data_IF_753981604971
#
_entry.id   IF_753981604971
#
_cell.length_a   1.000
_cell.length_b   1.000
_cell.length_c   1.000
_cell.angle_alpha   90.00
_cell.angle_beta   90.00
_cell.angle_gamma   90.00
#
_symmetry.space_group_name_H-M   'P 1'
#
loop_
_entity.id
_entity.type
_entity.pdbx_description
1 polymer ?
#
# COMPACT_ATOMS: atom_id res chain seq x y z
N UNK A 1 9.17 0.47 -9.17
CA UNK A 1 8.75 -0.45 -7.94
C UNK A 1 7.94 -1.64 -7.74
N UNK A 2 8.86 -2.60 -6.94
CA UNK A 2 8.78 -4.26 -7.56
C UNK A 2 8.27 -4.48 -6.18
N UNK A 3 7.31 -5.60 -6.00
CA UNK A 3 6.93 -6.50 -5.10
C UNK A 3 8.43 -7.60 -4.49
N UNK A 4 8.32 -7.26 -2.93
CA UNK A 4 9.61 -8.52 -2.49
C UNK A 4 9.26 -9.43 -1.72
N UNK A 5 7.65 -9.50 -1.87
CA UNK A 5 7.74 -11.00 -0.99
C UNK A 5 6.34 -11.11 -1.38
N UNK A 6 5.91 -12.37 -1.11
CA UNK A 6 4.31 -12.95 -1.00
C UNK A 6 3.98 -13.26 -2.23
N UNK A 7 2.22 -13.57 -2.66
CA UNK A 7 1.93 -13.83 -3.75
C UNK A 7 1.95 -13.25 -4.74
N UNK A 8 2.92 -11.69 -4.98
CA UNK A 8 3.26 -10.87 -5.93
C UNK A 8 4.36 -10.89 -6.15
N UNK A 9 5.27 -11.46 -5.49
CA UNK A 9 6.80 -11.73 -5.16
C UNK A 9 7.22 -11.22 -6.78
N UNK A 10 8.36 -10.32 -7.32
CA UNK A 10 8.82 -10.10 -8.64
C UNK A 10 8.10 -9.30 -9.39
N UNK A 11 6.55 -8.97 -8.63
CA UNK A 11 5.81 -7.89 -9.98
C UNK A 11 6.40 -6.70 -9.61
N UNK A 12 6.62 -6.16 -11.13
CA UNK A 12 7.07 -4.83 -11.32
C UNK A 12 5.98 -3.63 -11.28
N UNK A 13 5.74 -2.71 -11.04
CA UNK A 13 4.97 -1.54 -12.07
C UNK A 13 5.79 -0.52 -12.17
N UNK A 14 5.62 0.51 -13.23
CA UNK A 14 6.23 1.47 -13.89
C UNK A 14 5.34 2.91 -12.98
N UNK A 15 6.05 3.46 -12.48
CA UNK A 15 5.79 4.35 -11.84
C UNK A 15 6.30 5.96 -12.68
N UNK A 16 4.99 6.57 -13.13
CA UNK A 16 5.17 7.65 -13.82
C UNK A 16 6.12 8.61 -13.74
N UNK A 17 7.17 9.30 -14.55
CA UNK A 17 8.05 10.19 -14.20
C UNK A 17 7.69 11.43 -13.47
N UNK A 18 6.81 12.06 -13.88
CA UNK A 18 5.74 13.41 -13.34
C UNK A 18 5.59 13.11 -12.20
N UNK A 19 5.43 11.93 -11.53
CA UNK A 19 4.52 11.86 -10.24
C UNK A 19 6.01 12.69 -8.92
N UNK A 20 5.01 13.28 -8.06
CA UNK A 20 6.04 13.94 -6.89
C UNK A 20 6.57 12.71 -6.37
N UNK A 21 5.65 12.05 -5.47
CA UNK A 21 6.08 10.56 -4.64
C UNK A 21 7.06 9.80 -5.42
N UNK A 22 7.77 9.50 -5.16
CA UNK A 22 8.68 7.91 -5.28
C UNK A 22 8.59 6.93 -5.04
N UNK A 23 8.28 5.72 -5.17
CA UNK A 23 8.16 4.63 -4.61
C UNK A 23 9.52 4.62 -3.45
N UNK A 24 9.21 3.30 -2.17
CA UNK A 24 9.88 3.78 -1.46
C UNK A 24 11.03 2.59 -1.82
N UNK A 25 12.65 2.83 -1.63
CA UNK A 25 13.59 1.77 -2.29
C UNK A 25 13.03 0.05 -1.89
N UNK A 26 13.42 -0.99 -2.78
CA UNK A 26 13.57 -2.56 -2.53
C UNK A 26 14.43 -2.40 -1.06
N UNK A 27 15.57 -1.68 -1.15
CA UNK A 27 16.10 -1.50 0.56
C UNK A 27 15.93 -1.83 1.45
N UNK A 28 14.56 -0.16 1.35
CA UNK A 28 14.23 0.30 2.58
C UNK A 28 12.58 -0.49 2.42
N UNK A 29 12.17 -0.75 1.99
CA UNK A 29 11.00 -1.68 1.51
C UNK A 29 11.20 -3.30 2.53
N UNK A 30 11.79 -3.54 2.40
CA UNK A 30 13.20 -4.77 2.76
C UNK A 30 13.02 -4.68 4.29
N UNK A 31 13.91 -4.13 4.69
CA UNK A 31 14.14 -3.50 5.64
C UNK A 31 13.25 -3.58 6.55
N UNK A 32 12.32 -2.83 6.68
CA UNK A 32 10.94 -2.07 7.32
C UNK A 32 10.29 -3.60 7.50
N UNK A 33 9.88 -3.95 6.55
CA UNK A 33 8.91 -5.40 6.43
C UNK A 33 9.82 -6.83 7.63
N UNK A 34 11.00 -6.31 6.86
CA UNK A 34 11.98 -7.88 8.05
C UNK A 34 11.67 -7.32 9.72
N UNK A 35 11.60 -5.90 9.59
CA UNK A 35 11.74 -5.58 11.17
C UNK A 35 9.90 -6.09 11.85
N UNK A 36 8.72 -5.85 10.75
CA UNK A 36 7.59 -5.90 11.52
C UNK A 36 7.56 -7.52 11.34
N UNK A 37 7.96 -8.21 10.73
CA UNK A 37 7.81 -9.61 10.55
C UNK A 37 8.30 -10.02 11.89
N UNK A 38 8.73 -9.59 12.72
CA UNK A 38 9.30 -9.90 13.99
C UNK A 38 8.21 -9.55 14.85
N UNK A 39 7.33 -8.93 14.49
CA UNK A 39 6.16 -8.52 15.06
C UNK A 39 4.86 -9.13 15.02
N UNK A 40 4.66 -9.38 14.05
CA UNK A 40 3.23 -9.77 12.93
C UNK A 40 3.57 -10.76 12.23
N UNK A 41 2.17 -11.64 12.01
CA UNK A 41 1.85 -12.93 10.68
C UNK A 41 1.22 -12.07 10.14
N UNK A 42 1.46 -11.35 8.48
CA UNK A 42 0.91 -11.04 7.89
C UNK A 42 -0.50 -11.78 7.53
N UNK A 43 -0.33 -13.12 7.58
CA UNK A 43 -1.04 -14.02 7.12
C UNK A 43 -2.33 -13.80 8.11
N UNK A 44 -2.41 -13.64 9.48
CA UNK A 44 -2.88 -14.23 10.49
C UNK A 44 -3.82 -13.21 11.06
N UNK A 45 -4.52 -12.51 9.63
CA UNK A 45 -6.05 -12.08 10.14
C UNK A 45 -5.40 -9.98 10.32
N UNK A 46 -4.29 -9.88 10.09
CA UNK A 46 -3.53 -8.47 9.98
C UNK A 46 -4.65 -7.79 8.98
N UNK A 47 -4.86 -6.13 9.63
CA UNK A 47 -5.68 -5.36 8.93
C UNK A 47 -4.21 -4.29 8.82
N UNK A 48 -4.25 -3.77 7.71
CA UNK A 48 -3.61 -2.37 7.74
C UNK A 48 -3.80 -1.17 7.23
N UNK A 49 -3.46 0.01 7.89
CA UNK A 49 -3.74 1.70 7.47
C UNK A 49 -2.51 2.18 6.85
N UNK A 50 -2.50 2.26 5.78
CA UNK A 50 -1.78 3.56 4.74
C UNK A 50 -2.01 4.57 4.67
N UNK A 51 -1.17 5.11 5.47
CA UNK A 51 -1.80 6.24 5.77
C UNK A 51 -1.64 7.98 4.61
N UNK A 52 -0.71 7.63 4.58
CA UNK A 52 0.17 8.49 2.93
C UNK A 52 0.85 7.54 2.09
N UNK A 53 -0.20 6.45 1.44
CA UNK A 53 0.38 6.12 0.65
C UNK A 53 1.39 5.73 -1.08
N UNK A 54 1.12 7.43 -1.08
CA UNK A 54 1.57 7.94 -2.49
C UNK A 54 1.73 7.22 -3.42
N UNK A 55 2.87 6.67 -4.18
CA UNK A 55 2.77 5.49 -5.40
C UNK A 55 1.86 4.24 -4.98
N UNK A 56 1.92 3.74 -3.72
CA UNK A 56 1.40 2.46 -3.19
C UNK A 56 2.10 1.12 -2.81
N UNK A 57 3.32 1.32 -2.72
CA UNK A 57 4.57 0.54 -2.38
C UNK A 57 4.32 -0.17 -1.71
N UNK A 58 4.14 0.52 -0.23
CA UNK A 58 3.87 -0.41 1.00
C UNK A 58 2.18 -1.10 1.06
N UNK A 59 1.14 -0.42 0.48
CA UNK A 59 -0.04 -1.42 0.51
C UNK A 59 -0.07 -2.09 -0.16
N UNK A 60 0.48 -2.37 -1.62
CA UNK A 60 0.88 -3.63 -2.41
C UNK A 60 1.68 -4.79 -1.77
N UNK A 61 2.97 -4.48 -1.23
CA UNK A 61 3.34 -5.07 -0.18
C UNK A 61 3.08 -5.65 0.55
N UNK A 62 1.77 -5.31 1.39
CA UNK A 62 1.28 -6.03 2.39
C UNK A 62 -0.02 -6.32 1.72
N UNK A 63 -0.38 -6.28 0.86
CA UNK A 63 -1.31 -7.24 0.07
C UNK A 63 -0.95 -8.57 -0.40
N UNK A 64 0.26 -8.48 -0.76
CA UNK A 64 1.14 -9.44 -1.27
C UNK A 64 1.63 -10.55 -0.52
N UNK A 65 1.89 -9.97 1.50
CA UNK A 65 2.08 -10.95 2.32
C UNK A 65 0.96 -11.34 2.90
N UNK A 66 0.21 -11.10 2.66
CA UNK A 66 -1.12 -11.88 3.10
C UNK A 66 -2.07 -10.97 4.13
N UNK A 67 -1.99 -10.25 4.10
CA UNK A 67 -2.67 -8.72 5.32
C UNK A 67 -4.41 -9.39 4.64
N UNK A 68 -5.27 -9.11 5.68
CA UNK A 68 -6.42 -9.54 5.34
C UNK A 68 -7.16 -8.22 4.98
N UNK A 69 -6.72 -6.98 5.06
CA UNK A 69 -7.28 -5.99 4.84
C UNK A 69 -6.51 -4.58 4.86
N UNK A 70 -6.37 -4.43 3.59
CA UNK A 70 -5.34 -2.92 3.38
C UNK A 70 -5.81 -1.41 3.30
N UNK A 71 -6.01 -0.51 3.88
CA UNK A 71 -7.02 0.61 3.36
C UNK A 71 -5.50 1.49 3.34
N UNK A 72 -5.59 2.52 1.90
CA UNK A 72 -4.54 3.48 1.58
C UNK A 72 -5.32 4.58 1.15
N UNK A 73 -4.73 5.55 1.95
CA UNK A 73 -5.05 7.25 2.02
C UNK A 73 -4.15 8.26 1.07
N UNK A 74 -4.61 8.50 0.14
CA UNK A 74 -3.74 9.21 -0.36
C UNK A 74 -4.41 10.42 -1.02
N UNK A 75 -4.08 11.80 -0.98
CA UNK A 75 -4.34 12.75 -1.14
C UNK A 75 -4.25 13.27 -2.19
N UNK A 76 -3.39 13.14 -3.32
CA UNK A 76 -2.84 13.29 -4.67
C UNK A 76 -3.87 12.32 -5.62
N UNK A 77 -4.52 12.82 -6.60
CA UNK A 77 -5.44 11.83 -7.54
C UNK A 77 -4.88 11.57 -8.99
N UNK A 78 -3.16 12.07 -8.83
CA UNK A 78 -2.54 10.73 -10.00
C UNK A 78 -2.29 9.79 -9.30
N UNK A 79 -1.70 10.01 -7.76
CA UNK A 79 -1.62 8.78 -6.66
C UNK A 79 -2.28 8.20 -6.46
N UNK A 80 -3.21 7.80 -6.57
CA UNK A 80 -4.73 7.39 -5.75
C UNK A 80 -5.05 6.63 -6.80
N UNK A 81 -5.63 7.13 -8.28
CA UNK A 81 -5.30 6.68 -9.52
C UNK A 81 -4.27 5.52 -9.98
N UNK A 82 -3.02 5.42 -9.75
CA UNK A 82 -1.76 4.75 -9.81
C UNK A 82 -2.28 3.65 -8.80
N UNK A 83 -2.43 3.53 -7.53
CA UNK A 83 -2.89 2.48 -6.69
C UNK A 83 -4.19 1.26 -6.77
N UNK A 84 -5.31 2.72 -7.32
CA UNK A 84 -6.24 1.85 -7.87
C UNK A 84 -6.10 0.60 -9.40
N UNK A 85 -5.38 1.62 -10.14
CA UNK A 85 -4.83 0.61 -11.40
C UNK A 85 -3.76 -0.70 -11.27
N UNK A 86 -3.22 -0.65 -10.11
CA UNK A 86 -2.27 -1.93 -9.55
C UNK A 86 -2.97 -2.75 -8.97
N UNK A 87 -3.80 -2.20 -8.34
CA UNK A 87 -5.11 -3.31 -7.48
C UNK A 87 -5.82 -3.51 -8.50
N UNK A 88 -6.46 -3.01 -9.66
CA UNK A 88 -7.30 -3.64 -10.95
C UNK A 88 -5.88 -4.85 -11.83
N UNK A 89 -4.58 -4.00 -11.89
CA UNK A 89 -3.94 -5.29 -12.57
C UNK A 89 -3.42 -6.34 -11.86
N UNK A 90 -3.83 -6.75 -10.74
CA UNK A 90 -3.50 -8.19 -10.08
C UNK A 90 -4.92 -8.69 -9.83
N UNK A 91 -5.71 -8.02 -9.91
CA UNK A 91 -7.39 -8.57 -9.89
C UNK A 91 -7.53 -8.72 -8.11
N UNK A 92 -7.03 -7.98 -7.38
CA UNK A 92 -7.22 -8.05 -5.88
C UNK A 92 -7.89 -6.72 -5.21
N UNK A 93 -8.40 -7.42 -4.67
CA UNK A 93 -9.96 -6.27 -3.61
C UNK A 93 -9.38 -6.17 -2.25
N UNK A 94 -8.45 -6.93 -1.96
CA UNK A 94 -8.00 -6.73 -0.36
C UNK A 94 -7.82 -5.15 -0.17
N UNK A 95 -6.62 -4.72 -0.75
CA UNK A 95 -7.03 -3.11 -0.60
C UNK A 95 -7.88 -1.81 -1.36
N UNK A 96 -8.40 -1.25 -0.27
CA UNK A 96 -9.29 -0.07 -0.78
C UNK A 96 -8.33 1.49 -0.77
N UNK A 97 -8.09 1.39 -1.73
CA UNK A 97 -7.93 3.22 -1.90
C UNK A 97 -8.73 4.21 -1.47
N UNK A 98 -8.47 5.10 -0.98
CA UNK A 98 -9.15 6.28 -0.62
C UNK A 98 -8.58 7.52 -0.57
N UNK A 99 -9.45 7.70 -1.47
CA UNK A 99 -8.63 9.42 -2.01
C UNK A 99 -9.40 10.21 -1.30
N UNK A 100 -8.15 11.18 -0.57
CA UNK A 100 -9.02 12.47 0.55
C UNK A 100 -7.32 12.77 1.38
N UNK A 101 -7.74 13.53 2.38
CA UNK A 101 -6.60 14.30 3.43
C UNK A 101 -6.63 13.34 4.60
N UNK A 102 -5.53 12.68 4.92
CA UNK A 102 -5.31 12.11 6.54
C UNK A 102 -6.01 12.41 7.36
N UNK A 103 -5.86 14.24 7.71
CA UNK A 103 -6.55 14.37 9.13
C UNK A 103 -7.77 14.23 8.66
N UNK A 104 -8.39 14.87 7.50
CA UNK A 104 -10.16 14.52 7.44
C UNK A 104 -10.49 13.23 7.87
N UNK A 105 -9.94 11.97 7.42
CA UNK A 105 -10.13 10.79 7.11
C UNK A 105 -9.94 10.10 8.41
N UNK A 106 -8.84 10.34 9.59
CA UNK A 106 -9.06 9.80 11.03
C UNK A 106 -10.20 10.98 11.37
N UNK A 107 -10.30 11.96 11.48
CA UNK A 107 -11.52 13.03 12.47
C UNK A 107 -12.59 12.06 11.58
N UNK A 108 -12.60 11.93 10.74
CA UNK A 108 -14.45 11.61 10.14
C UNK A 108 -14.48 9.65 10.69
N UNK A 109 -13.20 9.38 10.99
CA UNK A 109 -13.57 7.65 11.39
C UNK A 109 -13.75 7.72 13.07
N UNK A 110 -13.39 8.81 13.89
CA UNK A 110 -13.50 8.93 15.27
C UNK A 110 -15.05 8.98 14.89
N UNK A 111 -15.58 9.98 14.55
CA UNK A 111 -16.95 10.23 14.47
C UNK A 111 -18.13 8.71 14.77
N UNK A 112 -17.36 8.00 13.95
CA UNK A 112 -18.10 6.39 13.72
C UNK A 112 -18.34 5.67 14.77
#
# INVERSE_FOLDING_TARGET
>A
MRVISGIYKRRRFDVPRTFKARPTTDFAKENLFNVLANYLDFEDGVSALDLFAGTGSISIELVSRGCNRVISVEKDRDHHAFICKIMQEVKDDTCIPIRGDVFKFIKGGREQ
#
